data_IF_951877385925
#
_entry.id   IF_951877385925
#
_cell.length_a   1.000
_cell.length_b   1.000
_cell.length_c   1.000
_cell.angle_alpha   90.00
_cell.angle_beta   90.00
_cell.angle_gamma   90.00
#
_symmetry.space_group_name_H-M   'P 1'
#
loop_
_entity.id
_entity.type
_entity.pdbx_description
1 polymer ?
#
# COMPACT_ATOMS: atom_id res chain seq x y z
N UNK A 1 -3.75 -4.45 -7.00
CA UNK A 1 -5.19 -4.59 -5.80
C UNK A 1 -5.57 -3.58 -5.44
N UNK A 2 -6.64 -2.32 -5.55
CA UNK A 2 -6.67 -1.77 -4.85
C UNK A 2 -8.19 -1.26 -5.55
N UNK A 3 -9.22 -0.34 -4.18
CA UNK A 3 -10.03 0.39 -4.34
C UNK A 3 -9.92 1.51 -5.99
N UNK A 4 -10.49 1.97 -6.95
CA UNK A 4 -11.06 2.91 -7.87
C UNK A 4 -10.64 4.26 -7.36
N UNK A 5 -10.36 4.65 -8.19
CA UNK A 5 -11.02 6.37 -7.67
C UNK A 5 -11.51 6.92 -9.26
N UNK A 6 -12.65 7.31 -9.58
CA UNK A 6 -13.33 7.69 -10.20
C UNK A 6 -12.84 9.33 -11.08
N UNK A 7 -12.19 10.03 -10.63
CA UNK A 7 -11.23 11.31 -10.48
C UNK A 7 -9.87 10.94 -11.34
N UNK A 8 -9.25 9.27 -11.32
CA UNK A 8 -8.19 9.45 -11.44
C UNK A 8 -6.81 9.47 -11.28
N UNK A 9 -6.65 10.19 -9.84
CA UNK A 9 -5.88 10.83 -9.62
C UNK A 9 -5.18 9.49 -8.22
N UNK A 10 -5.99 8.70 -8.00
CA UNK A 10 -5.51 7.69 -7.18
C UNK A 10 -5.93 6.33 -7.81
N UNK A 11 -5.61 5.19 -6.31
CA UNK A 11 -6.56 3.79 -6.73
C UNK A 11 -5.50 3.31 -7.79
N UNK A 12 -6.58 2.05 -8.63
CA UNK A 12 -6.24 1.39 -9.57
C UNK A 12 -5.77 2.55 -10.71
N UNK A 13 -6.75 3.31 -10.97
CA UNK A 13 -6.57 4.24 -12.19
C UNK A 13 -5.22 5.22 -12.32
N UNK A 14 -4.41 5.42 -10.94
CA UNK A 14 -3.18 6.48 -11.05
C UNK A 14 -2.31 4.70 -11.14
N UNK A 15 -2.48 3.61 -10.31
CA UNK A 15 -1.47 2.04 -10.86
C UNK A 15 -1.47 2.11 -11.88
N UNK A 16 -2.45 1.90 -12.82
CA UNK A 16 -2.20 1.84 -14.04
C UNK A 16 -1.62 2.79 -15.14
N UNK A 17 -2.20 4.06 -14.81
CA UNK A 17 -1.17 4.70 -15.65
C UNK A 17 0.61 5.24 -15.45
N UNK A 18 0.81 4.96 -14.17
CA UNK A 18 2.36 4.75 -13.52
C UNK A 18 2.68 3.68 -14.60
N UNK A 19 2.49 2.77 -14.16
CA UNK A 19 2.82 1.23 -14.83
C UNK A 19 3.00 1.38 -16.22
N UNK A 20 1.95 1.59 -16.51
CA UNK A 20 1.93 2.17 -18.71
C UNK A 20 2.99 2.81 -19.03
N UNK A 21 3.28 4.12 -18.27
CA UNK A 21 4.03 5.17 -18.16
C UNK A 21 5.40 4.59 -18.33
N UNK A 22 5.22 3.35 -17.40
CA UNK A 22 7.22 2.61 -17.12
C UNK A 22 7.11 2.15 -17.96
N UNK A 23 6.43 1.47 -18.81
CA UNK A 23 6.13 0.66 -19.90
C UNK A 23 5.61 -1.32 -19.10
N UNK A 24 4.77 -1.17 -18.13
CA UNK A 24 4.49 -2.39 -17.73
C UNK A 24 3.24 -2.50 -18.08
N UNK A 25 2.73 -3.58 -18.00
CA UNK A 25 1.14 -4.48 -18.53
C UNK A 25 1.03 -4.44 -17.26
N UNK A 26 -0.22 -3.40 -17.02
CA UNK A 26 -0.52 -3.27 -16.24
C UNK A 26 -2.29 -4.17 -16.08
N UNK A 27 -2.46 -4.53 -15.21
CA UNK A 27 -3.67 -5.71 -14.97
C UNK A 27 -4.47 -5.35 -13.38
N UNK A 28 -5.65 -5.16 -13.17
CA UNK A 28 -6.21 -5.19 -12.24
C UNK A 28 -6.71 -6.07 -11.37
N UNK A 29 -7.32 -5.98 -9.95
CA UNK A 29 -8.71 -6.75 -9.30
C UNK A 29 -8.80 -5.68 -8.05
N UNK A 30 -10.42 -4.99 -8.26
CA UNK A 30 -10.69 -3.98 -7.60
C UNK A 30 -11.33 -4.41 -6.50
N UNK A 31 -10.98 -3.74 -5.21
CA UNK A 31 -11.22 -3.63 -3.99
C UNK A 31 -12.49 -3.23 -3.55
N UNK A 32 -12.57 -2.22 -4.45
CA UNK A 32 -13.93 -1.04 -3.77
C UNK A 32 -14.30 -0.30 -4.75
N UNK A 33 -14.97 0.46 -5.64
CA UNK A 33 -15.99 1.20 -6.44
C UNK A 33 -15.72 2.51 -5.55
N UNK A 34 -15.23 3.55 -5.89
CA UNK A 34 -15.86 5.27 -4.60
C UNK A 34 -16.01 6.03 -5.79
N UNK A 35 -17.03 6.54 -4.89
CA UNK A 35 -17.63 7.98 -5.73
C UNK A 35 -16.13 9.24 -5.42
N UNK A 36 -15.57 9.41 -6.03
CA UNK A 36 -14.76 10.06 -5.53
C UNK A 36 -14.73 11.48 -6.42
N UNK A 37 -13.40 12.46 -6.38
CA UNK A 37 -13.13 13.55 -6.72
C UNK A 37 -12.00 13.99 -5.99
N UNK A 38 -11.31 15.14 -6.47
CA UNK A 38 -10.14 16.54 -5.89
C UNK A 38 -10.20 16.50 -4.13
N UNK A 39 -11.70 16.26 -4.36
CA UNK A 39 -12.17 17.41 -2.89
C UNK A 39 -12.56 16.14 -2.22
N UNK A 40 -12.68 14.95 -2.03
CA UNK A 40 -13.08 14.33 -1.25
C UNK A 40 -13.92 12.89 -2.10
N UNK A 41 -14.16 12.00 -0.73
CA UNK A 41 -15.13 10.56 -1.68
C UNK A 41 -16.35 10.81 -0.79
N UNK A 42 -17.54 10.74 -1.61
CA UNK A 42 -18.79 10.57 -1.23
C UNK A 42 -19.58 9.33 -0.84
N UNK A 43 -19.12 7.92 -1.69
CA UNK A 43 -19.40 6.67 -1.62
C UNK A 43 -18.65 5.85 -1.67
N UNK A 44 -19.22 4.85 -0.91
CA UNK A 44 -17.86 3.58 -1.74
C UNK A 44 -18.87 2.36 -1.30
N UNK A 45 -18.37 1.37 -2.34
CA UNK A 45 -19.30 0.21 -2.46
C UNK A 45 -17.63 -0.89 -2.77
N UNK A 46 -17.80 -1.61 -1.59
CA UNK A 46 -16.70 -2.54 -1.44
C UNK A 46 -17.19 -3.66 -2.57
N UNK A 47 -16.23 -4.55 -3.36
CA UNK A 47 -16.76 -5.85 -4.30
C UNK A 47 -17.10 -6.44 -2.84
N UNK A 48 -17.29 -7.65 -2.85
CA UNK A 48 -17.17 -9.03 -2.18
C UNK A 48 -16.08 -9.92 -1.78
N UNK A 49 -15.93 -10.51 -0.98
CA UNK A 49 -14.72 -11.28 -0.69
C UNK A 49 -14.29 -12.47 -2.16
N UNK A 50 -15.29 -13.18 -2.16
CA UNK A 50 -15.94 -14.08 -3.44
C UNK A 50 -15.58 -13.38 -4.76
N UNK A 51 -15.87 -11.93 -4.95
CA UNK A 51 -16.07 -11.66 -6.61
C UNK A 51 -14.48 -11.21 -6.62
N UNK A 52 -13.24 -10.76 -5.35
CA UNK A 52 -12.12 -10.21 -5.62
C UNK A 52 -11.58 -11.39 -5.58
N UNK A 53 -11.83 -12.75 -4.86
CA UNK A 53 -11.28 -13.68 -5.36
C UNK A 53 -11.03 -14.47 -6.79
N UNK A 54 -12.70 -14.62 -7.27
CA UNK A 54 -12.41 -14.41 -8.58
C UNK A 54 -11.60 -13.67 -9.49
N UNK A 55 -11.52 -12.31 -9.71
CA UNK A 55 -10.80 -11.65 -9.99
C UNK A 55 -9.00 -11.84 -9.85
N UNK A 56 -8.92 -12.35 -8.50
CA UNK A 56 -7.24 -12.85 -8.70
C UNK A 56 -7.26 -14.38 -9.72
N UNK A 57 -7.67 -15.29 -9.47
CA UNK A 57 -8.25 -16.47 -9.87
C UNK A 57 -8.42 -15.81 -11.60
N UNK A 58 -8.73 -15.24 -12.21
CA UNK A 58 -8.64 -14.80 -13.83
C UNK A 58 -7.17 -14.42 -14.04
N UNK A 59 -7.09 -13.81 -13.01
CA UNK A 59 -5.35 -12.70 -13.50
C UNK A 59 -4.28 -14.01 -13.40
N UNK A 60 -4.30 -14.59 -12.42
CA UNK A 60 -3.19 -15.72 -12.05
C UNK A 60 -3.16 -16.95 -12.53
N UNK A 61 -4.19 -17.32 -13.08
CA UNK A 61 -4.82 -18.17 -13.74
C UNK A 61 -4.32 -18.22 -15.30
N UNK A 62 -4.03 -17.06 -16.27
CA UNK A 62 -4.38 -16.80 -17.40
C UNK A 62 -2.87 -15.80 -17.33
N UNK A 63 -2.30 -15.10 -16.89
CA UNK A 63 -1.44 -14.24 -16.94
C UNK A 63 -0.89 -13.63 -15.90
N UNK A 64 -0.12 -14.74 -15.41
CA UNK A 64 0.64 -14.43 -14.28
C UNK A 64 1.39 -13.45 -14.30
N UNK A 65 0.84 -12.73 -13.46
CA UNK A 65 1.67 -11.43 -12.53
C UNK A 65 3.43 -11.28 -12.27
N UNK A 66 4.56 -11.29 -12.96
CA UNK A 66 6.18 -10.82 -12.35
C UNK A 66 5.93 -9.99 -11.08
N UNK A 67 5.00 -9.17 -10.35
CA UNK A 67 5.09 -8.30 -9.52
C UNK A 67 3.55 -7.85 -8.76
N UNK A 68 2.59 -7.69 -8.05
CA UNK A 68 1.83 -7.65 -7.22
C UNK A 68 2.14 -6.51 -6.31
N UNK A 69 0.80 -4.96 -6.53
CA UNK A 69 0.82 -3.96 -5.85
C UNK A 69 -0.73 -4.19 -5.05
N UNK A 70 -0.58 -3.67 -4.02
CA UNK A 70 -1.87 -3.47 -2.73
C UNK A 70 -2.15 -1.90 -3.03
N UNK A 71 -2.65 -1.60 -2.72
CA UNK A 71 -3.30 -0.05 -2.26
C UNK A 71 -4.51 -0.33 -1.22
N UNK A 72 -5.37 0.42 -1.03
CA UNK A 72 -6.78 0.76 -0.38
C UNK A 72 -7.39 -0.77 -0.34
N UNK A 73 -7.12 -0.94 0.95
CA UNK A 73 -7.94 -2.38 1.10
C UNK A 73 -8.89 -2.04 2.39
N UNK A 74 -10.02 -1.97 2.43
CA UNK A 74 -11.05 -0.99 3.74
C UNK A 74 -11.75 -2.59 4.35
N UNK A 75 -11.80 -3.80 4.35
CA UNK A 75 -12.02 -4.51 4.76
C UNK A 75 -10.96 -6.13 5.64
N UNK A 76 -11.50 -6.56 7.25
CA UNK A 76 -10.11 -8.01 7.15
C UNK A 76 -10.83 -8.80 5.90
N UNK A 77 -12.00 -8.78 5.74
CA UNK A 77 -12.27 -10.35 4.70
C UNK A 77 -11.75 -10.18 3.48
N UNK A 78 -11.45 -9.30 3.21
CA UNK A 78 -10.86 -8.60 1.24
C UNK A 78 -9.57 -8.83 1.56
N UNK A 79 -8.72 -8.17 3.14
CA UNK A 79 -7.32 -8.59 3.21
C UNK A 79 -6.64 -10.00 3.66
N UNK A 80 -7.61 -10.77 3.94
CA UNK A 80 -8.20 -12.32 3.76
C UNK A 80 -7.89 -12.78 2.62
N UNK A 81 -9.02 -12.46 1.59
CA UNK A 81 -8.90 -12.99 0.65
C UNK A 81 -7.52 -13.09 0.12
N UNK A 82 -7.00 -11.62 -0.37
CA UNK A 82 -5.93 -11.20 -0.77
C UNK A 82 -4.83 -12.32 -0.43
N UNK A 83 -4.58 -11.85 0.83
CA UNK A 83 -3.16 -12.75 1.44
C UNK A 83 -3.58 -14.50 1.41
N UNK A 84 -4.40 -14.76 1.12
CA UNK A 84 -4.65 -16.57 0.73
C UNK A 84 -4.61 -16.52 -0.41
N UNK A 85 -5.40 -15.86 -1.51
CA UNK A 85 -4.66 -15.56 -2.80
C UNK A 85 -3.24 -15.29 -3.18
N UNK A 86 -2.92 -14.40 -2.76
CA UNK A 86 -1.15 -14.34 -3.17
C UNK A 86 -0.42 -15.32 -2.25
N UNK A 87 -0.63 -16.42 -1.63
CA UNK A 87 -0.04 -17.47 -0.73
C UNK A 87 -0.22 -18.61 -1.73
N UNK A 88 -1.60 -18.84 -2.37
CA UNK A 88 -2.09 -20.42 -2.86
C UNK A 88 -1.49 -19.84 -4.44
N UNK A 89 -1.26 -18.68 -4.62
CA UNK A 89 -0.55 -18.53 -6.23
C UNK A 89 1.07 -18.43 -6.32
N UNK A 90 1.36 -18.49 -4.62
CA UNK A 90 3.09 -18.38 -4.90
C UNK A 90 3.29 -16.65 -5.04
N UNK A 91 2.87 -15.73 -4.91
CA UNK A 91 3.01 -14.18 -5.81
C UNK A 91 4.27 -13.85 -4.97
N UNK A 92 5.10 -13.17 -6.11
CA UNK A 92 6.32 -12.22 -5.95
C UNK A 92 5.84 -11.42 -5.96
N UNK A 93 7.06 -10.57 -5.48
CA UNK A 93 7.78 -8.88 -6.22
C UNK A 93 6.10 -8.51 -5.21
N UNK A 94 5.40 -8.72 -4.36
CA UNK A 94 4.63 -8.02 -3.40
C UNK A 94 5.02 -6.71 -2.76
N UNK A 95 4.74 -5.46 -3.35
CA UNK A 95 4.51 -4.08 -3.11
C UNK A 95 3.17 -3.97 -1.92
N UNK A 96 3.39 -4.06 -0.70
CA UNK A 96 2.10 -3.64 0.00
C UNK A 96 1.72 -1.79 0.16
N UNK A 97 1.31 -0.81 -0.15
CA UNK A 97 0.79 0.49 0.41
C UNK A 97 0.04 0.47 1.60
N UNK A 98 0.21 0.44 2.79
CA UNK A 98 -0.98 0.30 3.56
C UNK A 98 -1.60 1.45 4.01
N UNK A 99 -2.75 1.69 3.18
CA UNK A 99 -3.34 3.03 2.68
C UNK A 99 -4.32 2.64 4.24
N UNK A 100 -4.15 3.82 5.23
CA UNK A 100 -4.90 3.25 6.53
C UNK A 100 -6.36 5.39 6.17
N UNK A 101 -5.78 5.91 5.95
CA UNK A 101 -6.19 7.76 5.82
C UNK A 101 -5.84 8.06 4.52
N UNK A 102 -7.71 8.56 3.94
CA UNK A 102 -7.40 9.56 2.93
C UNK A 102 -6.70 10.70 3.18
N UNK A 103 -6.03 10.96 1.89
CA UNK A 103 -5.15 12.28 2.35
C UNK A 103 -6.42 13.51 3.08
N UNK A 104 -7.84 13.72 2.57
CA UNK A 104 -8.77 14.02 3.55
C UNK A 104 -8.81 14.03 4.68
N UNK A 105 -8.25 12.92 5.51
CA UNK A 105 -8.14 12.85 6.90
C UNK A 105 -9.63 11.78 7.09
N UNK A 106 -9.99 10.87 6.38
CA UNK A 106 -11.10 10.14 6.32
C UNK A 106 -10.50 8.89 6.76
N UNK A 107 -10.99 8.60 7.75
CA UNK A 107 -10.32 6.62 8.05
C UNK A 107 -11.09 5.99 6.95
N UNK A 108 -10.12 4.97 6.23
CA UNK A 108 -10.51 4.42 5.23
C UNK A 108 -10.47 2.76 5.25
N UNK A 109 -9.55 2.54 6.82
CA UNK A 109 -9.58 1.01 6.91
C UNK A 109 -10.13 1.23 8.56
N UNK A 110 -10.94 -0.06 9.05
CA UNK A 110 -11.20 -0.03 10.48
C UNK A 110 -10.36 -0.58 11.29
N UNK A 111 -10.35 -0.48 12.41
CA UNK A 111 -9.05 -1.16 13.77
C UNK A 111 -9.32 -2.17 13.61
N UNK A 112 -10.28 -3.74 13.32
CA UNK A 112 -9.83 -4.57 13.21
C UNK A 112 -9.19 -5.03 11.79
N UNK A 113 -9.43 -4.21 10.59
CA UNK A 113 -8.78 -4.26 9.70
C UNK A 113 -7.46 -4.16 9.39
N UNK A 114 -6.86 -3.24 10.45
CA UNK A 114 -4.95 -2.48 10.93
C UNK A 114 -4.84 -3.81 11.10
N UNK A 115 -5.60 -4.54 12.09
CA UNK A 115 -4.92 -6.08 12.74
C UNK A 115 -4.94 -6.93 11.77
N UNK A 116 -5.85 -7.45 11.00
CA UNK A 116 -5.72 -8.19 9.66
C UNK A 116 -4.53 -8.06 8.92
N UNK A 117 -4.47 -6.70 8.45
CA UNK A 117 -3.27 -6.38 7.53
C UNK A 117 -2.25 -6.84 8.32
N UNK A 118 -1.64 -5.96 9.65
CA UNK A 118 -0.67 -6.65 10.20
C UNK A 118 -0.17 -8.01 10.21
N UNK A 119 -0.89 -8.88 10.37
CA UNK A 119 -0.79 -10.42 10.80
C UNK A 119 -0.42 -11.30 9.17
N UNK A 120 -1.68 -10.89 8.41
CA UNK A 120 -1.65 -11.54 7.08
C UNK A 120 -1.14 -11.24 5.92
N UNK A 121 -1.22 -9.87 5.86
CA UNK A 121 -0.96 -8.98 4.35
C UNK A 121 0.91 -8.57 4.30
N UNK A 122 0.99 -7.79 5.41
CA UNK A 122 2.05 -7.22 5.62
C UNK A 122 3.24 -8.37 5.33
N UNK A 123 2.94 -9.30 6.34
CA UNK A 123 4.24 -10.36 6.16
C UNK A 123 4.11 -11.07 5.30
N UNK A 124 3.51 -10.75 3.67
CA UNK A 124 3.83 -11.35 2.23
C UNK A 124 4.85 -10.46 1.71
N UNK A 125 4.89 -9.60 2.21
CA UNK A 125 5.58 -8.01 1.57
C UNK A 125 6.99 -8.39 0.90
N UNK A 126 7.46 -8.01 0.01
CA UNK A 126 9.04 -7.76 -0.78
C UNK A 126 9.21 -6.33 -0.32
N UNK A 127 8.21 -5.29 -0.16
CA UNK A 127 8.07 -3.88 0.44
C UNK A 127 6.93 -3.38 0.76
N UNK A 128 7.30 -2.44 1.73
CA UNK A 128 6.20 -1.95 2.37
C UNK A 128 6.12 -0.50 2.08
N UNK A 129 5.21 0.54 1.54
CA UNK A 129 5.39 1.67 2.02
C UNK A 129 4.39 2.88 1.91
N UNK A 130 5.04 3.09 3.32
CA UNK A 130 3.98 3.91 4.49
C UNK A 130 4.41 4.98 4.42
N UNK A 131 3.56 6.28 4.35
CA UNK A 131 3.78 7.39 4.88
C UNK A 131 3.89 7.71 6.40
N UNK A 132 4.11 8.73 6.82
CA UNK A 132 4.58 8.94 8.10
C UNK A 132 3.57 8.59 9.21
N UNK A 133 2.34 9.11 8.84
CA UNK A 133 1.26 8.51 10.13
C UNK A 133 1.16 6.72 9.75
N UNK A 134 0.90 6.46 8.71
CA UNK A 134 0.88 5.01 8.75
C UNK A 134 2.64 4.29 9.01
N UNK A 135 3.24 4.85 9.16
CA UNK A 135 5.09 4.68 9.70
C UNK A 135 4.55 4.51 11.44
N UNK A 136 4.10 5.35 11.83
CA UNK A 136 3.72 6.03 13.11
C UNK A 136 2.22 4.64 14.11
N UNK A 137 1.52 4.64 13.08
CA UNK A 137 1.07 2.81 13.40
C UNK A 137 1.23 1.57 13.23
N UNK A 138 2.40 1.70 12.15
CA UNK A 138 2.97 0.18 12.29
C UNK A 138 4.38 0.10 13.33
N UNK A 139 5.03 1.33 13.21
CA UNK A 139 6.31 1.05 14.02
C UNK A 139 5.40 1.33 15.93
N UNK A 140 4.84 2.05 15.91
CA UNK A 140 3.89 1.90 17.47
C UNK A 140 4.86 3.21 18.00
N UNK A 141 5.85 3.95 17.34
CA UNK A 141 6.55 5.20 17.82
C UNK A 141 5.94 6.87 17.11
N UNK A 142 6.19 7.82 17.90
CA UNK A 142 6.15 8.96 16.63
C UNK A 142 6.70 9.48 16.09
N UNK A 143 6.60 10.71 14.94
CA UNK A 143 8.39 10.50 14.10
C UNK A 143 8.12 11.58 14.18
N UNK A 144 8.85 12.68 14.27
CA UNK A 144 9.17 13.83 14.70
C UNK A 144 10.47 14.35 13.38
N UNK A 145 11.94 13.46 13.05
CA UNK A 145 13.23 13.66 13.03
C UNK A 145 13.26 12.81 11.56
N UNK A 146 14.07 12.87 10.78
CA UNK A 146 14.82 11.89 9.65
C UNK A 146 15.11 10.62 10.97
N UNK A 147 16.13 11.12 12.04
CA UNK A 147 16.43 9.65 12.86
C UNK A 147 14.95 8.80 13.09
N UNK A 148 13.97 9.34 13.78
CA UNK A 148 12.61 8.79 13.58
C UNK A 148 12.46 8.07 12.48
N UNK A 149 12.09 8.06 11.60
CA UNK A 149 11.60 7.89 10.21
C UNK A 149 13.04 6.83 10.28
N UNK A 150 13.89 6.85 10.52
CA UNK A 150 15.13 5.39 10.12
C UNK A 150 14.90 4.43 11.37
N UNK A 151 14.36 4.89 12.60
CA UNK A 151 14.28 3.77 13.66
C UNK A 151 13.09 3.33 13.33
N UNK A 152 12.10 3.94 13.04
CA UNK A 152 10.78 3.38 12.49
C UNK A 152 10.62 2.79 11.39
N UNK A 153 11.32 2.98 10.66
CA UNK A 153 12.01 2.08 9.32
C UNK A 153 12.25 0.84 9.67
N UNK A 154 13.42 0.68 10.56
CA UNK A 154 13.90 -0.59 11.24
C UNK A 154 13.18 -1.24 11.46
N UNK A 155 12.27 -0.88 12.60
CA UNK A 155 10.81 -1.53 13.64
C UNK A 155 10.11 -2.26 12.32
N UNK A 156 9.82 -1.42 11.08
CA UNK A 156 8.51 -2.15 10.76
C UNK A 156 9.51 -3.26 9.63
N UNK A 157 10.48 -3.03 9.49
CA UNK A 157 11.50 -4.00 8.57
C UNK A 157 11.70 -5.53 9.63
N UNK A 158 12.58 -4.89 10.39
CA UNK A 158 12.29 -6.15 11.55
C UNK A 158 10.85 -7.23 11.92
N UNK A 159 9.94 -6.10 12.27
CA UNK A 159 8.55 -7.07 12.32
C UNK A 159 8.26 -7.71 11.33
N UNK A 160 8.36 -7.42 9.89
CA UNK A 160 7.52 -7.83 9.07
C UNK A 160 8.48 -9.00 7.81
N UNK A 161 9.85 -8.64 8.23
CA UNK A 161 10.57 -9.26 7.37
C UNK A 161 10.77 -8.57 6.26
N UNK A 162 10.66 -7.17 5.92
CA UNK A 162 10.76 -6.86 4.71
C UNK A 162 11.06 -5.75 4.12
N UNK A 163 11.45 -4.95 3.02
CA UNK A 163 12.21 -3.89 2.92
C UNK A 163 10.83 -2.55 3.30
N UNK A 164 11.53 -1.44 3.34
CA UNK A 164 10.25 -0.42 3.72
C UNK A 164 11.02 0.67 3.11
N UNK A 165 10.17 1.58 2.20
CA UNK A 165 10.02 2.53 1.54
C UNK A 165 8.99 3.80 2.40
N UNK A 166 10.00 4.45 3.25
CA UNK A 166 8.68 5.30 4.24
C UNK A 166 8.92 6.68 3.53
N UNK A 167 7.60 6.58 3.09
CA UNK A 167 7.56 8.32 2.33
C UNK A 167 7.63 9.50 2.90
N UNK A 168 8.31 10.61 3.15
CA UNK A 168 8.36 11.85 3.56
C UNK A 168 7.27 12.64 3.11
N UNK A 169 7.32 13.61 3.78
CA UNK A 169 6.54 14.46 3.82
C UNK A 169 5.72 15.04 4.70
N UNK A 170 4.30 15.20 5.02
CA UNK A 170 3.05 15.48 5.88
C UNK A 170 2.99 16.31 6.84
N UNK A 171 4.41 16.55 7.51
CA UNK A 171 4.87 17.28 8.80
C UNK A 171 6.43 17.38 8.91
N UNK A 172 7.35 17.23 8.01
CA UNK A 172 8.77 17.49 7.80
C UNK A 172 8.94 18.66 7.02
N UNK A 173 9.60 19.18 7.02
CA UNK A 173 10.29 20.62 6.25
C UNK A 173 10.57 20.00 4.90
N UNK A 174 10.92 18.81 4.87
CA UNK A 174 11.34 17.96 3.26
C UNK A 174 10.60 16.67 2.82
N UNK A 175 9.65 16.54 1.96
CA UNK A 175 9.63 15.58 1.51
C UNK A 175 10.85 14.69 1.00
N UNK A 176 11.41 14.43 1.64
CA UNK A 176 12.32 13.30 1.58
C UNK A 176 11.95 11.60 1.90
N UNK A 177 11.72 10.72 1.01
CA UNK A 177 11.58 9.09 1.14
C UNK A 177 12.79 8.36 1.83
N UNK A 178 12.67 7.61 2.38
CA UNK A 178 13.55 6.37 3.00
C UNK A 178 13.46 5.20 2.86
N UNK A 179 14.38 4.37 1.83
CA UNK A 179 14.15 3.24 1.69
C UNK A 179 14.99 2.25 2.57
N UNK A 180 14.81 1.23 3.80
CA UNK A 180 15.19 0.73 4.40
C UNK A 180 15.65 -0.65 3.95
N UNK A 181 16.48 -1.46 4.21
CA UNK A 181 16.40 -2.94 4.05
C UNK A 181 17.56 -3.42 5.16
N UNK A 182 17.31 -4.55 5.66
CA UNK A 182 18.00 -5.32 5.92
C UNK A 182 19.22 -5.58 5.98
N UNK A 183 20.12 -5.21 6.62
CA UNK A 183 21.43 -5.45 6.60
C UNK A 183 22.53 -4.38 5.40
N UNK A 184 21.44 -3.62 4.87
CA UNK A 184 21.96 -2.32 3.85
C UNK A 184 22.13 -1.09 4.37
N UNK A 185 22.71 -0.16 4.29
CA UNK A 185 22.75 1.36 4.50
C UNK A 185 21.33 1.77 4.19
N UNK A 186 20.60 2.56 4.87
CA UNK A 186 19.87 3.36 4.37
C UNK A 186 20.59 4.37 3.07
N UNK A 187 18.90 4.42 2.44
CA UNK A 187 19.04 5.37 1.22
C UNK A 187 17.82 6.05 1.03
N UNK A 188 18.40 7.64 1.09
CA UNK A 188 17.61 9.05 0.87
C UNK A 188 17.41 9.15 -0.79
N UNK A 189 16.07 9.42 -0.75
CA UNK A 189 15.48 10.29 -2.03
C UNK A 189 15.42 11.32 -1.59
N UNK A 190 16.11 12.61 -2.00
CA UNK A 190 15.52 13.97 -1.86
C UNK A 190 14.40 14.40 -2.61
N UNK A 191 13.37 15.16 -2.23
CA UNK A 191 12.29 15.58 -2.93
C UNK A 191 12.75 16.99 -3.86
N UNK A 192 12.59 16.70 -4.59
CA UNK A 192 13.46 17.99 -5.65
C UNK A 192 12.07 18.74 -6.00
N UNK A 193 10.60 18.91 -4.73
CA UNK A 193 9.87 19.92 -5.00
C UNK A 193 10.23 21.46 -4.63
N UNK A 194 10.65 21.72 -4.51
CA UNK A 194 11.64 23.13 -3.91
C UNK A 194 12.67 23.67 -5.08
N UNK A 195 13.13 22.53 -6.13
CA UNK A 195 13.67 23.49 -7.05
C UNK A 195 12.62 24.11 -8.09
#
# INVERSE_FOLDING_TARGET
IAGSDSSGGAGIQADIKTMTANGVYAMSAITALTAQNTTGVTDIMEVTPEFLAEELDRIFTDIYPDAVKTGMVSSSALIETIADKLTAYHAKNIVVDPVMVATSGAKLISDDAIGTLKTKLLPLATVITPNIPEAEVLSGMEIKTEADMEKAAEIICKTFGCAVLLKGGHQLNDANDLLWQKDKEPVWFLSLIHI
#
